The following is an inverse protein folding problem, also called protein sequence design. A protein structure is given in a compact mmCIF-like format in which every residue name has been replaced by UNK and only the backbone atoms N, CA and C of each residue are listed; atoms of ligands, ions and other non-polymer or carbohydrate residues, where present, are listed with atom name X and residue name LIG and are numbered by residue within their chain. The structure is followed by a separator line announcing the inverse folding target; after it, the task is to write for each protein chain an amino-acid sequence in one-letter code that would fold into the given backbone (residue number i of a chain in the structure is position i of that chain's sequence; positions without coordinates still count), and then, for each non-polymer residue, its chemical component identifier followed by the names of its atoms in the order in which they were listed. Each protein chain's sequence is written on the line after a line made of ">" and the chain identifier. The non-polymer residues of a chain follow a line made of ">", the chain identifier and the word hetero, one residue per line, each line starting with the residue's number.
data_IF_044574411651
#
_entry.id   IF_044574411651
#
_cell.length_a   1.000
_cell.length_b   1.000
_cell.length_c   1.000
_cell.angle_alpha   90.00
_cell.angle_beta   90.00
_cell.angle_gamma   90.00
#
_symmetry.space_group_name_H-M   'P 1'
#
loop_
_entity.id
_entity.type
_entity.pdbx_description
1 polymer ?
#
# COMPACT_ATOMS: atom_id res chain seq x y z
N UNK A 1 -16.12 -10.06 3.94
CA UNK A 1 -16.87 -9.43 3.88
C UNK A 1 -16.28 -7.68 3.95
N UNK A 2 -17.00 -6.83 3.73
CA UNK A 2 -16.36 -5.76 3.64
C UNK A 2 -17.37 -4.89 5.25
N UNK A 3 -16.47 -4.02 5.98
CA UNK A 3 -16.59 -3.12 6.91
C UNK A 3 -16.54 -1.97 6.25
N UNK A 4 -17.53 -1.10 6.45
CA UNK A 4 -17.41 0.56 6.24
C UNK A 4 -16.97 0.52 8.17
N UNK A 5 -15.68 1.49 8.78
CA UNK A 5 -15.77 1.54 10.09
C UNK A 5 -14.95 3.37 9.92
N UNK A 6 -15.13 3.81 11.05
CA UNK A 6 -14.73 5.40 11.43
C UNK A 6 -13.00 4.87 12.21
N UNK A 7 -12.36 5.85 11.35
CA UNK A 7 -10.85 6.16 11.70
C UNK A 7 -10.56 7.18 11.60
N UNK A 8 -9.67 7.88 12.52
CA UNK A 8 -9.11 9.25 12.52
C UNK A 8 -8.10 8.85 11.19
N UNK A 9 -7.95 10.59 10.57
CA UNK A 9 -7.03 10.76 9.42
C UNK A 9 -5.81 10.21 10.07
N UNK A 10 -5.25 10.77 11.25
CA UNK A 10 -3.72 9.99 12.21
C UNK A 10 -4.00 8.64 11.99
N UNK A 11 -5.18 7.39 12.25
CA UNK A 11 -4.97 6.13 12.22
C UNK A 11 -5.30 5.88 10.90
N UNK A 12 -5.31 6.20 9.67
CA UNK A 12 -5.59 6.07 8.51
C UNK A 12 -4.40 6.24 8.09
N UNK A 13 -3.51 7.51 8.67
CA UNK A 13 -1.60 7.98 7.95
C UNK A 13 -0.94 6.75 8.47
N UNK A 14 -1.09 6.63 10.13
CA UNK A 14 -0.52 4.96 10.49
C UNK A 14 -0.61 3.65 9.94
N UNK A 15 -1.87 3.64 9.88
CA UNK A 15 -1.96 2.24 9.07
C UNK A 15 -1.32 2.43 7.76
N UNK A 16 -1.17 2.73 6.99
CA UNK A 16 -0.23 2.92 5.80
C UNK A 16 1.34 3.61 5.88
N UNK A 17 1.52 4.44 6.97
CA UNK A 17 3.09 3.91 7.60
C UNK A 17 3.66 2.73 8.12
N UNK A 18 2.70 1.76 8.31
CA UNK A 18 2.78 0.05 9.11
C UNK A 18 2.68 -0.66 7.47
N UNK A 19 1.95 -0.26 6.60
CA UNK A 19 1.97 -0.93 5.37
C UNK A 19 3.37 -0.44 4.71
N UNK A 20 3.62 0.13 4.45
CA UNK A 20 4.86 1.16 3.55
C UNK A 20 6.10 0.63 4.40
N UNK A 21 6.24 0.85 5.89
CA UNK A 21 7.19 0.57 6.71
C UNK A 21 7.94 -0.92 6.50
N UNK A 22 6.64 -1.51 6.58
CA UNK A 22 6.99 -2.90 6.18
C UNK A 22 7.66 -3.38 4.89
N UNK A 23 6.94 -3.06 4.52
CA UNK A 23 7.41 -3.22 1.87
C UNK A 23 8.89 -3.12 2.35
N UNK A 24 8.65 -0.81 1.75
CA UNK A 24 9.97 -0.44 1.51
C UNK A 24 11.22 -0.64 2.41
N UNK A 25 12.23 -0.61 1.93
CA UNK A 25 13.61 -0.22 2.44
C UNK A 25 13.74 1.16 3.11
N UNK A 26 14.25 2.20 4.02
CA UNK A 26 14.70 3.42 3.78
C UNK A 26 16.07 3.21 2.80
N UNK A 27 15.94 4.03 2.17
CA UNK A 27 16.90 4.49 0.60
C UNK A 27 17.46 5.64 1.50
N UNK A 28 18.84 5.24 1.56
CA UNK A 28 19.99 6.33 1.37
C UNK A 28 20.57 6.95 0.61
N UNK A 29 20.75 6.24 -0.27
CA UNK A 29 21.27 6.17 -1.72
C UNK A 29 20.53 5.54 -3.51
N UNK A 30 20.50 5.66 -4.02
CA UNK A 30 19.72 5.92 -5.51
C UNK A 30 20.08 4.55 -6.09
N UNK A 31 20.78 4.01 -5.20
CA UNK A 31 21.28 2.57 -5.80
C UNK A 31 20.99 1.34 -4.79
N UNK A 32 20.14 1.57 -3.67
CA UNK A 32 19.67 0.98 -2.60
C UNK A 32 18.63 0.10 -3.48
N UNK A 33 18.41 -0.81 -2.70
CA UNK A 33 17.57 -2.19 -2.81
C UNK A 33 16.22 -1.22 -2.38
N UNK A 34 14.91 -1.07 -2.71
CA UNK A 34 13.93 -0.61 -2.79
C UNK A 34 13.00 -1.22 -1.48
N UNK A 35 12.86 -2.52 -1.69
CA UNK A 35 12.40 -3.54 -0.69
C UNK A 35 12.89 -4.15 0.38
N UNK A 36 12.42 -4.52 0.88
CA UNK A 36 13.04 -4.89 2.50
C UNK A 36 13.03 -6.56 2.35
N UNK A 37 14.49 -6.73 2.42
CA UNK A 37 15.11 -8.19 1.80
C UNK A 37 15.79 -8.60 3.05
N UNK A 38 15.49 -10.14 3.71
CA UNK A 38 17.10 -10.53 4.40
C UNK A 38 18.02 -10.68 4.60
N UNK A 39 18.83 -10.30 5.00
CA UNK A 39 20.43 -10.66 5.12
C UNK A 39 21.14 -11.89 5.40
N UNK A 40 21.89 -12.68 5.28
CA UNK A 40 22.55 -13.56 5.63
C UNK A 40 23.89 -13.19 6.31
N UNK A 41 24.66 -13.62 7.33
CA UNK A 41 25.43 -13.56 8.58
C UNK A 41 26.46 -12.81 7.30
N UNK A 42 26.74 -12.83 5.95
CA UNK A 42 28.14 -12.27 5.52
C UNK A 42 27.57 -11.16 4.81
N UNK A 43 26.28 -10.76 5.14
CA UNK A 43 25.77 -9.18 4.45
C UNK A 43 25.13 -9.63 3.10
N UNK A 44 24.91 -10.82 2.92
CA UNK A 44 24.79 -10.52 1.22
C UNK A 44 22.61 -11.20 1.43
N UNK A 45 22.41 -10.63 0.02
CA UNK A 45 20.37 -11.12 0.49
C UNK A 45 20.02 -12.35 0.37
N UNK A 46 19.51 -12.90 1.26
CA UNK A 46 19.43 -14.31 1.77
C UNK A 46 17.87 -14.77 0.51
N UNK A 47 18.90 -15.93 -0.23
CA UNK A 47 17.57 -16.57 -1.01
C UNK A 47 17.38 -17.82 -0.27
N UNK A 48 16.13 -17.92 -0.68
CA UNK A 48 15.10 -19.25 -0.63
C UNK A 48 15.24 -20.46 -0.86
N UNK A 49 15.86 -21.38 -0.13
CA UNK A 49 16.19 -22.68 -1.01
C UNK A 49 15.36 -23.51 -1.69
N UNK A 50 14.15 -23.40 -1.54
CA UNK A 50 12.73 -23.73 -2.19
C UNK A 50 12.83 -23.13 -3.81
N UNK A 51 13.07 -21.98 -3.69
CA UNK A 51 12.58 -21.28 -4.95
C UNK A 51 13.52 -20.52 -5.36
N UNK A 52 14.35 -20.17 -4.82
CA UNK A 52 15.78 -19.43 -5.66
C UNK A 52 15.19 -17.96 -6.06
N UNK A 53 14.49 -17.30 -4.99
CA UNK A 53 14.58 -16.45 -5.05
C UNK A 53 14.69 -15.53 -3.55
N UNK A 54 14.91 -13.95 -3.62
CA UNK A 54 15.27 -13.28 -2.17
C UNK A 54 14.24 -13.68 -1.53
N UNK A 55 14.20 -13.44 0.06
CA UNK A 55 13.72 -13.64 0.70
C UNK A 55 13.04 -12.06 1.76
N UNK A 56 11.70 -11.77 1.59
CA UNK A 56 11.22 -10.79 2.02
C UNK A 56 11.45 -10.69 3.90
N UNK A 57 12.06 -9.76 4.81
CA UNK A 57 11.63 -9.51 5.93
C UNK A 57 10.24 -9.47 6.22
N UNK A 58 9.28 -9.27 5.56
CA UNK A 58 8.10 -9.28 6.11
C UNK A 58 7.01 -10.20 4.95
N UNK A 59 5.98 -10.79 5.44
CA UNK A 59 5.19 -11.45 4.25
C UNK A 59 4.64 -9.78 3.04
N UNK A 60 5.09 -10.46 2.16
CA UNK A 60 5.04 -9.63 0.80
C UNK A 60 3.20 -9.42 0.42
N UNK A 61 2.41 -10.33 0.55
CA UNK A 61 1.01 -10.37 0.59
C UNK A 61 0.42 -9.47 1.70
N UNK A 62 0.95 -8.97 3.06
CA UNK A 62 0.64 -8.29 3.75
C UNK A 62 0.44 -6.58 3.34
N UNK A 63 1.02 -6.32 2.17
CA UNK A 63 0.82 -5.01 2.06
C UNK A 63 -0.62 -4.76 2.01
N UNK A 64 -0.74 -2.90 1.61
CA UNK A 64 -2.11 -2.33 1.73
C UNK A 64 -1.73 -0.95 1.18
N UNK A 65 -2.69 -0.40 0.08
CA UNK A 65 -2.79 1.23 -0.39
C UNK A 65 -4.09 1.31 0.26
N UNK A 66 -4.46 2.38 -0.33
CA UNK A 66 -5.48 3.43 -0.20
C UNK A 66 -5.73 3.92 -1.63
N UNK A 67 -6.71 3.98 -1.24
CA UNK A 67 -8.45 4.91 -2.50
C UNK A 67 -8.94 5.42 -2.00
N UNK A 68 -9.64 6.74 -2.57
CA UNK A 68 -10.36 7.98 -1.76
C UNK A 68 -9.29 9.08 -1.17
N UNK A 69 -8.13 8.94 -0.88
CA UNK A 69 -7.07 9.92 -0.66
C UNK A 69 -5.74 10.33 -1.54
N UNK A 70 -5.12 11.31 -1.77
CA UNK A 70 -4.12 11.61 -2.94
C UNK A 70 -3.24 11.94 -1.84
N UNK A 71 -1.81 11.03 -1.82
CA UNK A 71 -0.41 10.82 -0.92
C UNK A 71 0.63 10.77 -1.61
N UNK A 72 1.56 11.07 -1.25
CA UNK A 72 2.97 10.45 -1.21
C UNK A 72 3.79 9.78 0.01
N UNK A 73 4.73 9.33 -0.86
CA UNK A 73 5.44 7.64 0.23
C UNK A 73 6.96 8.07 0.07
N UNK A 74 7.62 8.59 1.19
CA UNK A 74 8.38 8.98 0.77
C UNK A 74 9.78 7.94 1.42
N UNK A 75 10.70 7.30 0.31
CA UNK A 75 11.63 6.42 0.53
C UNK A 75 12.92 6.63 1.42
N UNK A 76 12.97 8.32 1.17
CA UNK A 76 14.41 8.67 2.28
C UNK A 76 14.14 8.22 3.23
N UNK A 77 12.95 8.82 4.03
CA UNK A 77 12.41 8.86 5.39
C UNK A 77 11.84 6.97 6.26
N UNK A 78 12.36 7.27 7.56
CA UNK A 78 12.36 6.39 8.41
C UNK A 78 10.88 6.07 8.26
N UNK A 79 10.32 4.56 8.55
CA UNK A 79 9.04 3.94 9.29
C UNK A 79 8.65 5.32 9.81
N UNK A 80 7.33 5.47 9.31
CA UNK A 80 6.32 6.14 10.40
C UNK A 80 6.44 7.40 10.31
N UNK A 81 7.40 8.02 9.08
CA UNK A 81 7.30 9.05 8.51
C UNK A 81 7.12 9.40 6.87
N UNK A 82 7.10 8.35 6.59
CA UNK A 82 6.85 8.62 5.09
C UNK A 82 5.81 8.81 4.47
N UNK A 83 4.92 8.72 4.74
CA UNK A 83 3.40 8.99 4.54
C UNK A 83 2.89 10.27 4.41
N UNK A 84 2.40 11.13 3.41
CA UNK A 84 1.88 12.67 3.18
C UNK A 84 0.92 12.49 2.90
N UNK A 85 -0.28 12.48 3.44
CA UNK A 85 -1.79 12.48 2.64
C UNK A 85 -2.02 13.94 2.50
N UNK A 86 -2.63 14.63 1.23
CA UNK A 86 -2.87 15.93 1.15
C UNK A 86 -4.52 15.94 1.18
N UNK A 87 -5.26 15.20 0.49
CA UNK A 87 -6.48 15.69 0.09
C UNK A 87 -7.39 14.34 -0.05
N UNK A 88 -8.78 14.30 -0.35
CA UNK A 88 -9.39 13.20 -0.18
C UNK A 88 -9.13 13.64 -1.77
N UNK A 89 -9.79 12.52 -2.38
CA UNK A 89 -9.82 12.50 -3.95
C UNK A 89 -11.09 13.29 -5.04
N UNK A 90 -11.57 14.14 -4.06
CA UNK A 90 -12.88 15.24 -4.49
C UNK A 90 -11.85 16.54 -4.77
N UNK A 91 -10.64 16.38 -3.77
CA UNK A 91 -10.08 17.93 -3.53
C UNK A 91 -9.92 18.57 -2.39
N UNK A 92 -10.89 18.00 -1.35
CA UNK A 92 -11.22 18.62 0.09
C UNK A 92 -9.59 18.20 1.06
N UNK A 93 -9.21 19.13 1.62
CA UNK A 93 -7.80 18.84 2.22
C UNK A 93 -8.01 17.85 3.26
N UNK A 94 -6.76 17.14 3.71
CA UNK A 94 -6.83 15.66 4.63
C UNK A 94 -6.20 16.65 6.23
N UNK A 95 -7.61 15.70 6.73
CA UNK A 95 -6.84 16.54 8.21
C UNK A 95 -7.03 14.66 9.28
N UNK A 96 -5.61 15.30 10.06
CA UNK A 96 -5.34 13.93 10.79
C UNK A 96 -6.42 13.62 12.14
N UNK A 97 -6.50 14.73 12.76
CA UNK A 97 -7.76 15.32 13.58
C UNK A 97 -9.14 14.82 13.55
N UNK A 98 -9.97 14.76 11.90
CA UNK A 98 -11.13 14.92 11.51
C UNK A 98 -11.28 13.15 11.70
N UNK A 99 -12.36 12.55 11.59
CA UNK A 99 -13.20 11.48 11.56
C UNK A 99 -13.52 11.31 10.02
N UNK A 100 -13.31 10.14 9.40
CA UNK A 100 -13.37 9.59 8.29
C UNK A 100 -14.25 8.30 8.17
N UNK A 101 -15.20 7.83 6.90
CA UNK A 101 -15.60 6.37 6.93
C UNK A 101 -14.71 5.89 6.35
N UNK A 102 -14.18 4.73 6.56
CA UNK A 102 -13.26 3.77 5.75
C UNK A 102 -14.32 2.21 5.15
N UNK A 103 -13.93 2.34 4.17
CA UNK A 103 -14.32 0.86 3.29
C UNK A 103 -13.09 -0.22 3.68
N UNK A 104 -13.34 -1.61 4.53
CA UNK A 104 -12.29 -2.18 4.49
C UNK A 104 -12.47 -3.72 4.20
N UNK A 105 -11.99 -4.86 3.95
CA UNK A 105 -11.97 -5.97 4.20
C UNK A 105 -12.43 -6.60 5.75
N UNK A 106 -13.08 -6.86 6.27
CA UNK A 106 -13.19 -7.88 7.13
C UNK A 106 -11.84 -8.58 8.12
N UNK A 107 -10.92 -9.17 7.21
CA UNK A 107 -9.49 -9.33 7.78
C UNK A 107 -9.04 -8.42 8.19
N UNK A 108 -9.05 -6.77 7.48
CA UNK A 108 -8.35 -6.00 8.19
C UNK A 108 -8.94 -5.33 9.27
N UNK A 109 -10.28 -5.20 9.13
CA UNK A 109 -11.41 -4.26 10.37
C UNK A 109 -11.12 -5.38 11.27
N UNK A 110 -10.82 -6.61 11.20
CA UNK A 110 -10.28 -7.33 12.71
C UNK A 110 -9.15 -7.30 13.06
N UNK A 111 -8.25 -6.93 12.46
CA UNK A 111 -6.85 -6.74 12.84
C UNK A 111 -6.08 -7.46 12.23
N UNK A 112 -6.54 -7.88 11.03
CA UNK A 112 -5.46 -9.13 10.43
C UNK A 112 -4.78 -8.22 9.78
N UNK A 113 -3.21 -9.09 9.82
CA UNK A 113 -2.02 -7.91 9.29
C UNK A 113 -1.51 -7.25 10.52
N UNK A 114 -2.23 -6.34 11.69
CA UNK A 114 -1.63 -5.87 12.51
C UNK A 114 -1.70 -4.45 11.63
N UNK A 115 -2.25 -3.70 10.42
CA UNK A 115 -2.39 -2.66 9.96
C UNK A 115 -3.07 -1.64 11.17
N UNK A 116 -4.41 -2.06 11.66
CA UNK A 116 -5.39 -1.37 12.65
C UNK A 116 -4.74 -1.19 13.94
N UNK A 117 -3.82 -2.31 14.79
CA UNK A 117 -3.49 -2.74 15.79
C UNK A 117 -1.82 -2.22 16.26
N UNK A 118 -0.90 -2.91 15.45
CA UNK A 118 0.13 -2.43 15.33
C UNK A 118 0.69 -1.01 14.92
N UNK A 119 -0.07 -1.10 13.57
CA UNK A 119 0.17 0.29 13.16
C UNK A 119 -0.36 1.39 13.76
N UNK A 120 -1.70 1.45 13.34
CA UNK A 120 -2.66 2.93 14.03
C UNK A 120 -3.28 2.72 15.37
N UNK A 121 -2.11 1.83 16.03
CA UNK A 121 -2.46 1.50 17.73
C UNK A 121 -4.05 1.20 18.37
N UNK A 122 -4.81 0.70 17.26
CA UNK A 122 -5.93 0.42 17.93
C UNK A 122 -6.49 -0.99 18.93
N UNK A 123 -6.75 -0.66 19.71
CA UNK A 123 -6.64 -1.58 20.53
C UNK A 123 -7.60 -2.89 19.89
N UNK A 124 -7.44 -4.22 20.19
CA UNK A 124 -8.05 -5.31 19.22
C UNK A 124 -9.72 -5.67 19.49
N UNK A 125 -9.72 -5.02 20.97
CA UNK A 125 -11.12 -4.79 21.66
C UNK A 125 -12.48 -3.74 21.47
N UNK A 126 -11.48 -2.50 20.78
CA UNK A 126 -12.22 -1.57 20.10
C UNK A 126 -12.64 -1.77 18.63
N UNK A 127 -11.78 -2.38 17.90
CA UNK A 127 -12.08 -2.83 16.40
C UNK A 127 -13.62 -2.61 15.83
N UNK A 128 -14.18 -4.05 16.88
CA UNK A 128 -15.79 -4.25 16.52
C UNK A 128 -16.85 -2.97 16.75
N UNK A 129 -15.94 -2.13 17.57
CA UNK A 129 -16.87 -0.94 18.21
C UNK A 129 -16.70 0.25 16.96
N UNK A 130 -15.86 0.07 16.06
CA UNK A 130 -15.65 1.23 14.96
C UNK A 130 -16.47 0.85 13.94
N UNK A 131 -17.13 -0.25 13.83
CA UNK A 131 -18.17 -0.92 12.63
C UNK A 131 -18.58 -0.50 12.80
N UNK A 132 -19.29 0.98 11.33
CA UNK A 132 -20.71 1.34 11.57
C UNK A 132 -21.51 -0.13 10.58
N UNK A 133 -21.08 -0.63 9.69
CA UNK A 133 -21.40 -1.97 9.00
C UNK A 133 -20.83 -2.61 8.24
N UNK A 134 -21.28 -3.71 7.89
CA UNK A 134 -20.98 -5.45 7.33
C UNK A 134 -21.69 -5.64 6.17
N UNK A 135 -21.50 -5.97 5.10
CA UNK A 135 -21.96 -6.11 4.38
C UNK A 135 -22.48 -8.08 4.60
N UNK A 136 -23.56 -8.60 3.85
CA UNK A 136 -24.40 -9.94 4.42
C UNK A 136 -23.39 -10.58 3.44
N UNK A 137 -22.73 -10.58 2.15
CA UNK A 137 -22.00 -11.50 1.50
C UNK A 137 -20.62 -11.21 1.74
N UNK A 138 -19.94 -12.17 1.03
CA UNK A 138 -18.73 -11.74 0.78
C UNK A 138 -18.08 -11.10 -0.40
N UNK A 139 -16.82 -10.44 -0.29
CA UNK A 139 -16.82 -9.90 -1.36
C UNK A 139 -16.20 -9.89 -2.95
N UNK A 140 -16.30 -11.13 -2.83
CA UNK A 140 -16.24 -12.33 -4.44
C UNK A 140 -17.59 -11.97 -4.93
N UNK A 141 -18.56 -12.17 -4.21
CA UNK A 141 -19.89 -12.29 -4.58
C UNK A 141 -20.70 -10.54 -5.14
N UNK A 142 -19.77 -10.03 -4.57
CA UNK A 142 -20.49 -8.42 -4.71
C UNK A 142 -19.24 -8.04 -5.95
N UNK A 143 -17.88 -8.83 -6.28
CA UNK A 143 -17.27 -8.50 -7.53
C UNK A 143 -18.09 -9.24 -8.40
N UNK A 144 -18.79 -10.13 -8.47
CA UNK A 144 -19.16 -11.21 -9.46
C UNK A 144 -20.45 -10.70 -9.88
N UNK A 145 -21.11 -9.97 -8.56
CA UNK A 145 -22.65 -9.03 -9.51
C UNK A 145 -22.28 -8.06 -10.09
N UNK A 146 -21.27 -7.59 -9.87
CA UNK A 146 -20.52 -5.97 -10.56
C UNK A 146 -20.03 -6.12 -11.93
N UNK A 147 -19.25 -7.44 -12.17
CA UNK A 147 -18.65 -7.60 -13.24
C UNK A 147 -19.91 -8.78 -14.26
N UNK A 148 -20.84 -9.05 -13.94
CA UNK A 148 -21.95 -9.31 -14.51
C UNK A 148 -22.77 -8.64 -15.26
N UNK A 149 -22.80 -7.07 -14.13
CA UNK A 149 -23.47 -6.11 -14.62
C UNK A 149 -22.59 -5.18 -15.38
N UNK A 150 -21.72 -5.33 -15.48
CA UNK A 150 -20.64 -4.36 -16.77
C UNK A 150 -20.68 -4.81 -17.81
N UNK A 151 -20.30 -6.27 -17.55
CA UNK A 151 -20.58 -7.42 -18.80
C UNK A 151 -18.71 -7.21 -19.53
N UNK A 152 -18.17 -5.91 -19.87
CA UNK A 152 -16.63 -5.82 -20.26
C UNK A 152 -16.21 -4.81 -19.38
N UNK A 153 -14.80 -5.30 -18.87
CA UNK A 153 -13.74 -4.51 -18.26
C UNK A 153 -13.03 -4.04 -18.86
N UNK A 154 -12.88 -2.09 -18.16
CA UNK A 154 -11.22 -1.69 -18.77
C UNK A 154 -10.57 -0.90 -17.87
N UNK A 155 -9.81 -1.87 -16.93
CA UNK A 155 -9.33 -1.71 -15.95
C UNK A 155 -8.42 -0.24 -16.01
N UNK A 156 -8.59 0.71 -15.04
CA UNK A 156 -7.82 2.26 -14.97
C UNK A 156 -6.68 1.93 -13.83
N UNK A 157 -5.71 2.55 -14.03
CA UNK A 157 -4.92 2.99 -13.01
C UNK A 157 -5.29 4.41 -11.82
N UNK A 158 -5.50 4.28 -10.70
CA UNK A 158 -5.99 5.34 -10.41
C UNK A 158 -5.32 6.60 -9.99
N UNK A 159 -3.82 6.27 -10.06
CA UNK A 159 -2.71 7.23 -9.67
C UNK A 159 -2.73 8.75 -8.54
N UNK A 160 -3.75 7.72 -7.42
CA UNK A 160 -3.96 8.84 -6.47
C UNK A 160 -2.41 8.54 -5.50
N UNK A 161 -1.65 8.03 -5.28
CA UNK A 161 -0.89 8.03 -4.75
C UNK A 161 0.44 7.62 -5.64
N UNK A 162 2.07 8.31 -5.30
CA UNK A 162 3.21 7.77 -5.54
C UNK A 162 4.03 7.53 -4.83
N UNK A 163 5.32 6.67 -5.22
CA UNK A 163 6.43 7.06 -4.36
C UNK A 163 7.60 8.08 -4.55
N UNK A 164 8.27 8.91 -3.99
CA UNK A 164 9.59 9.92 -4.16
C UNK A 164 10.24 9.27 -3.28
N UNK A 165 11.82 9.78 -4.00
CA UNK A 165 11.90 10.80 -4.81
C UNK A 165 11.76 9.37 -5.95
N UNK A 166 11.20 10.21 -7.29
CA UNK A 166 10.67 9.20 -8.35
C UNK A 166 12.37 8.55 -9.02
N UNK A 167 13.17 9.20 -9.51
CA UNK A 167 14.35 8.58 -9.95
C UNK A 167 14.89 7.12 -8.68
N UNK A 168 14.63 7.39 -7.38
CA UNK A 168 14.96 6.77 -6.85
C UNK A 168 14.38 5.08 -6.92
N UNK A 169 13.02 5.57 -6.67
CA UNK A 169 12.34 4.47 -7.06
C UNK A 169 12.06 3.74 -8.00
N UNK A 170 12.01 4.45 -9.13
CA UNK A 170 12.45 3.80 -10.68
C UNK A 170 13.34 2.92 -10.30
N UNK A 171 14.91 3.07 -9.93
CA UNK A 171 16.20 2.70 -9.90
C UNK A 171 16.16 1.40 -9.14
N UNK A 172 15.60 1.79 -7.76
CA UNK A 172 15.25 0.56 -6.87
C UNK A 172 14.44 -0.82 -7.54
N UNK A 173 13.21 -0.13 -7.66
CA UNK A 173 12.06 -1.08 -8.89
C UNK A 173 12.90 -1.70 -9.37
N UNK A 174 13.79 -1.47 -10.47
CA UNK A 174 14.35 -1.99 -11.52
C UNK A 174 14.94 -2.81 -11.08
N UNK A 175 16.46 -2.96 -9.79
CA UNK A 175 17.30 -3.71 -9.47
C UNK A 175 16.41 -4.80 -8.78
N UNK A 176 15.46 -4.37 -8.15
CA UNK A 176 15.25 -5.19 -7.38
C UNK A 176 14.06 -6.46 -8.15
N UNK A 177 13.26 -5.62 -9.17
CA UNK A 177 12.57 -6.86 -10.46
C UNK A 177 13.47 -7.67 -10.97
N UNK A 178 14.64 -6.95 -11.43
CA UNK A 178 16.15 -7.81 -11.73
C UNK A 178 16.46 -8.68 -10.82
N UNK A 179 16.68 -8.83 -9.88
CA UNK A 179 16.97 -9.83 -8.74
C UNK A 179 16.02 -10.87 -8.19
N UNK A 180 14.57 -10.48 -8.64
CA UNK A 180 13.56 -11.39 -8.32
C UNK A 180 13.12 -12.20 -9.49
N UNK A 181 13.28 -11.56 -10.69
CA UNK A 181 12.73 -12.20 -11.52
C UNK A 181 13.96 -12.42 -13.11
N UNK A 182 15.00 -12.14 -12.48
CA UNK A 182 16.08 -12.18 -13.66
C UNK A 182 16.42 -11.33 -14.79
N UNK A 183 16.87 -10.59 -15.44
CA UNK A 183 17.18 -9.92 -16.35
C UNK A 183 16.35 -9.77 -17.73
N UNK A 184 14.69 -10.16 -17.44
CA UNK A 184 13.84 -9.88 -17.81
C UNK A 184 13.31 -8.52 -18.46
N UNK A 185 12.79 -8.22 -19.35
CA UNK A 185 12.62 -6.34 -20.49
C UNK A 185 11.26 -6.07 -19.02
N UNK A 186 11.58 -5.37 -17.98
CA UNK A 186 10.84 -4.60 -17.02
C UNK A 186 9.47 -4.50 -18.03
N UNK A 187 8.25 -4.54 -17.90
CA UNK A 187 7.09 -4.06 -18.32
C UNK A 187 7.36 -2.64 -18.09
N UNK A 188 7.38 -2.40 -19.75
CA UNK A 188 7.45 -0.79 -19.97
C UNK A 188 6.56 0.17 -19.59
N UNK A 189 7.41 1.44 -18.80
CA UNK A 189 6.00 2.37 -17.95
C UNK A 189 5.37 2.91 -19.23
N UNK A 190 4.63 2.51 -20.24
CA UNK A 190 3.58 2.62 -21.21
C UNK A 190 2.95 3.35 -20.37
N UNK A 191 2.37 4.07 -19.17
CA UNK A 191 1.57 5.17 -18.53
C UNK A 191 2.34 6.52 -18.37
N UNK A 192 3.48 6.08 -18.96
CA UNK A 192 3.98 7.83 -18.49
C UNK A 192 3.72 9.31 -19.06
N UNK A 193 2.62 9.06 -20.11
CA UNK A 193 2.19 9.63 -21.00
C UNK A 193 1.23 10.36 -21.00
N UNK A 194 0.35 10.17 -19.60
CA UNK A 194 -0.88 10.77 -18.98
C UNK A 194 -0.77 11.66 -17.91
N UNK A 195 0.14 12.34 -17.82
CA UNK A 195 0.33 13.59 -16.70
C UNK A 195 -0.31 14.95 -17.24
N UNK A 196 -1.45 14.59 -17.74
CA UNK A 196 -1.88 16.26 -17.87
C UNK A 196 -3.02 16.26 -16.74
N UNK A 197 -1.81 17.02 -15.12
CA UNK A 197 -2.80 17.66 -14.39
C UNK A 197 -2.37 18.94 -15.00
N UNK A 198 -3.65 19.80 -15.86
CA UNK A 198 -3.23 21.21 -15.99
C UNK A 198 -4.98 21.52 -16.08
N UNK A 199 -5.45 22.19 -14.87
CA UNK A 199 -6.56 23.11 -14.46
C UNK A 199 -7.79 21.77 -14.87
N UNK A 200 -8.40 21.63 -13.49
CA UNK A 200 -9.74 22.02 -13.05
C UNK A 200 -9.89 22.27 -11.67
#
# INVERSE_FOLDING_TARGET
>A
FLYTMELSGQEIKDYLEYSFGNWFNQMSDENDHLLKFKYDEDGNIKMSDRYKTPEFEERFYNYSSAAGINYTVDITKPSGERVNITTLSNGIPFYSDSTYTVAINSYRGSGGGGHLTRGAGIPKEELSKRIINSTDKDLRFYLMKWIEKKKTLSPQIISNWKVVPDLWWKQGRKKDYELIFGKTNLPSDSNSQNSKFEKY
#
